data_IF_800041196016
#
_entry.id   IF_800041196016
#
_cell.length_a   1.000
_cell.length_b   1.000
_cell.length_c   1.000
_cell.angle_alpha   90.00
_cell.angle_beta   90.00
_cell.angle_gamma   90.00
#
_symmetry.space_group_name_H-M   'P 1'
#
loop_
_entity.id
_entity.type
_entity.pdbx_description
1 polymer ?
#
# COMPACT_ATOMS: atom_id res chain seq x y z
N UNK A 1 30.15 -10.07 -4.15
CA UNK A 1 28.99 -9.49 -3.08
C UNK A 1 27.73 -8.91 -3.91
N UNK A 2 28.46 -7.96 -4.83
CA UNK A 2 27.51 -6.87 -5.03
C UNK A 2 26.57 -7.52 -6.61
N UNK A 3 27.57 -8.02 -7.47
CA UNK A 3 27.04 -9.08 -8.76
C UNK A 3 25.85 -9.65 -8.71
N UNK A 4 25.51 -10.27 -7.42
CA UNK A 4 23.84 -11.31 -7.38
C UNK A 4 23.17 -9.86 -7.47
N UNK A 5 23.22 -8.93 -7.65
CA UNK A 5 21.93 -8.37 -6.87
C UNK A 5 21.38 -7.27 -8.75
N UNK A 6 22.05 -7.59 -9.53
CA UNK A 6 22.27 -7.15 -11.30
C UNK A 6 22.42 -4.78 -11.15
N UNK A 7 23.08 -4.85 -10.22
CA UNK A 7 23.33 -3.18 -10.32
C UNK A 7 24.79 -2.53 -10.10
N UNK A 8 25.56 -2.94 -10.99
CA UNK A 8 26.81 -2.50 -11.12
C UNK A 8 27.66 -2.93 -12.51
N UNK A 9 28.07 -2.06 -13.33
CA UNK A 9 28.53 -2.27 -14.53
C UNK A 9 30.03 -2.10 -14.46
N UNK A 10 30.37 -2.90 -13.56
CA UNK A 10 31.99 -3.26 -13.22
C UNK A 10 32.91 -3.19 -14.17
N UNK A 11 32.44 -3.55 -15.49
CA UNK A 11 33.02 -4.00 -16.81
C UNK A 11 33.83 -2.65 -17.26
N UNK A 12 33.02 -1.39 -17.12
CA UNK A 12 33.21 0.08 -17.65
C UNK A 12 33.43 1.13 -16.39
N UNK A 13 34.27 0.04 -15.72
CA UNK A 13 34.46 1.39 -14.44
C UNK A 13 33.84 2.03 -13.70
N UNK A 14 32.44 2.06 -13.85
CA UNK A 14 31.50 2.76 -12.91
C UNK A 14 31.25 2.11 -11.64
N UNK A 15 31.77 2.21 -10.96
CA UNK A 15 31.13 1.41 -9.26
C UNK A 15 30.33 2.36 -8.32
N UNK A 16 30.02 3.76 -9.11
CA UNK A 16 29.14 4.91 -8.28
C UNK A 16 27.98 4.30 -8.11
N UNK A 17 27.78 5.09 -6.48
CA UNK A 17 26.30 4.95 -5.73
C UNK A 17 25.98 5.53 -6.17
N UNK A 18 24.77 6.12 -7.07
CA UNK A 18 23.71 7.06 -6.91
C UNK A 18 22.52 7.07 -5.61
N UNK A 19 22.38 8.49 -5.01
CA UNK A 19 21.45 8.82 -3.91
C UNK A 19 21.05 9.94 -4.52
N UNK A 20 18.88 8.88 -4.95
CA UNK A 20 18.67 10.59 -5.93
C UNK A 20 17.41 10.66 -4.68
N UNK A 21 16.96 11.82 -4.24
CA UNK A 21 15.82 12.11 -3.35
C UNK A 21 14.79 12.80 -4.32
N UNK A 22 13.22 12.14 -4.50
CA UNK A 22 12.71 12.57 -5.16
C UNK A 22 11.54 12.89 -3.95
N UNK A 23 10.85 14.34 -4.24
CA UNK A 23 9.74 14.37 -3.19
C UNK A 23 8.68 13.69 -4.58
N UNK A 24 7.06 14.52 -3.24
CA UNK A 24 5.93 13.83 -4.10
C UNK A 24 5.32 14.21 -5.36
N UNK A 25 6.00 15.46 -5.96
CA UNK A 25 5.45 15.81 -6.77
C UNK A 25 6.40 15.03 -8.18
N UNK A 26 7.46 14.76 -7.56
CA UNK A 26 7.96 13.98 -8.80
C UNK A 26 9.28 14.54 -8.89
N UNK A 27 9.62 15.60 -8.57
CA UNK A 27 11.01 16.52 -8.84
C UNK A 27 12.34 15.88 -7.74
N UNK A 28 12.72 15.98 -8.30
CA UNK A 28 14.55 15.31 -7.73
C UNK A 28 14.79 16.58 -6.94
N UNK A 29 15.01 17.04 -5.69
CA UNK A 29 15.90 17.43 -4.85
C UNK A 29 16.65 17.22 -4.70
N UNK A 30 17.39 16.30 -4.65
CA UNK A 30 18.75 15.96 -4.30
C UNK A 30 19.32 14.91 -5.05
N UNK A 31 20.60 15.12 -6.14
CA UNK A 31 21.65 13.89 -6.44
C UNK A 31 22.82 13.96 -6.13
N UNK A 32 23.37 13.11 -5.48
CA UNK A 32 24.61 12.68 -5.60
C UNK A 32 25.70 11.43 -5.77
N UNK A 33 26.17 10.78 -5.87
CA UNK A 33 27.14 9.98 -6.56
C UNK A 33 28.39 9.90 -5.20
N UNK A 34 28.65 8.49 -4.35
CA UNK A 34 29.84 8.38 -4.11
C UNK A 34 30.83 7.08 -4.65
N UNK A 35 31.79 7.31 -4.93
CA UNK A 35 32.98 6.35 -5.82
C UNK A 35 33.02 4.93 -5.27
N UNK A 36 33.73 4.44 -5.76
CA UNK A 36 34.11 2.40 -5.76
C UNK A 36 35.00 3.26 -3.89
N UNK A 37 33.99 2.60 -2.92
CA UNK A 37 34.68 2.63 -1.82
C UNK A 37 33.87 3.55 -0.28
N UNK A 38 32.84 4.47 -0.86
CA UNK A 38 31.73 4.98 -0.09
C UNK A 38 30.77 4.59 0.63
N UNK A 39 30.99 4.61 1.59
CA UNK A 39 30.08 3.93 3.10
C UNK A 39 29.01 5.25 2.55
N UNK A 40 27.67 4.97 2.52
CA UNK A 40 26.15 5.23 3.31
C UNK A 40 25.97 5.31 4.30
N UNK A 41 26.00 6.51 4.98
CA UNK A 41 25.68 6.95 6.40
C UNK A 41 24.32 6.92 6.23
N UNK A 42 23.46 5.84 6.71
CA UNK A 42 21.92 6.30 6.73
C UNK A 42 21.65 7.27 7.61
N UNK A 43 22.24 7.92 9.24
CA UNK A 43 22.05 8.66 9.87
C UNK A 43 22.28 10.18 8.71
N UNK A 44 22.97 10.24 8.01
CA UNK A 44 23.48 11.63 7.48
C UNK A 44 22.16 12.12 6.14
N UNK A 45 22.37 10.55 5.19
CA UNK A 45 20.96 10.72 4.59
C UNK A 45 19.66 10.92 5.52
N UNK A 46 19.68 10.70 6.41
CA UNK A 46 18.03 10.78 7.05
C UNK A 46 18.12 12.42 7.78
N UNK A 47 18.87 12.39 8.04
CA UNK A 47 19.54 14.61 8.26
C UNK A 47 19.57 14.55 6.43
N UNK A 48 19.76 14.85 6.06
CA UNK A 48 19.75 15.51 4.38
C UNK A 48 17.87 15.17 3.77
N UNK A 49 17.32 14.21 4.10
CA UNK A 49 16.26 14.00 3.78
C UNK A 49 15.30 14.98 4.54
N UNK A 50 15.40 14.82 5.93
CA UNK A 50 14.80 15.50 6.81
C UNK A 50 14.76 17.48 6.61
N UNK A 51 16.06 17.67 6.07
CA UNK A 51 16.35 19.12 5.71
C UNK A 51 15.84 19.33 4.28
N UNK A 52 16.17 18.46 3.72
CA UNK A 52 15.12 18.31 2.23
C UNK A 52 13.21 18.71 2.27
N UNK A 53 12.98 17.95 2.75
CA UNK A 53 11.35 17.96 3.61
C UNK A 53 11.11 19.22 4.11
N UNK A 54 12.07 19.40 5.06
CA UNK A 54 11.83 21.09 5.43
C UNK A 54 11.40 22.15 4.73
N UNK A 55 12.77 22.08 3.90
CA UNK A 55 12.91 23.43 2.84
C UNK A 55 11.62 23.52 1.89
N UNK A 56 11.36 21.91 0.94
CA UNK A 56 10.48 21.97 0.16
C UNK A 56 9.03 20.75 1.25
N UNK A 57 8.45 21.50 1.90
CA UNK A 57 7.40 20.62 2.47
C UNK A 57 6.36 20.28 1.17
N UNK A 58 6.21 18.56 1.26
CA UNK A 58 5.58 18.42 0.68
C UNK A 58 4.20 19.20 0.86
N UNK A 59 3.68 19.41 -0.35
CA UNK A 59 2.05 19.64 -0.14
C UNK A 59 0.98 18.00 0.49
N UNK A 60 1.69 17.36 0.73
CA UNK A 60 0.85 16.39 1.75
C UNK A 60 -0.69 16.84 1.73
N UNK A 61 -1.40 16.29 1.46
CA UNK A 61 -3.10 16.34 1.77
C UNK A 61 -3.10 16.17 2.89
N UNK A 62 -3.92 17.14 4.13
CA UNK A 62 -3.44 17.39 5.53
C UNK A 62 -3.90 15.89 5.34
N UNK A 63 -3.15 15.37 6.37
CA UNK A 63 -3.52 14.20 7.25
C UNK A 63 -4.77 14.18 7.68
N UNK A 64 -5.72 12.63 7.05
CA UNK A 64 -6.98 12.36 7.31
C UNK A 64 -7.19 12.60 8.59
N UNK A 65 -8.22 13.67 9.04
CA UNK A 65 -8.42 13.61 10.28
C UNK A 65 -9.33 12.78 10.83
N UNK A 66 -8.71 12.44 12.02
CA UNK A 66 -9.10 11.30 13.10
C UNK A 66 -9.73 10.16 12.22
N UNK A 67 -8.86 9.41 11.49
CA UNK A 67 -9.33 8.37 10.61
C UNK A 67 -10.24 7.82 11.54
N UNK A 68 -11.56 7.59 10.18
CA UNK A 68 -12.76 6.63 10.68
C UNK A 68 -12.10 5.33 11.12
N UNK A 69 -12.26 4.61 11.93
CA UNK A 69 -11.54 3.36 12.16
C UNK A 69 -12.96 2.27 11.19
N UNK A 70 -12.53 1.49 10.39
CA UNK A 70 -13.89 -0.06 10.35
C UNK A 70 -14.47 -0.46 11.38
N UNK A 71 -15.92 -0.24 11.35
CA UNK A 71 -16.90 -0.99 12.09
C UNK A 71 -16.35 -2.41 12.73
N UNK A 72 -16.02 -2.59 13.93
CA UNK A 72 -15.63 -3.97 14.16
C UNK A 72 -16.33 -5.35 13.52
N UNK A 73 -18.03 -4.67 12.98
CA UNK A 73 -18.21 -6.32 12.63
C UNK A 73 -18.29 -6.15 11.06
N UNK A 74 -16.92 -5.34 10.59
CA UNK A 74 -17.33 -5.56 9.04
C UNK A 74 -16.47 -6.71 8.60
N UNK A 75 -16.95 -7.18 7.39
CA UNK A 75 -16.80 -8.45 6.52
C UNK A 75 -16.31 -7.71 5.14
N UNK A 76 -15.27 -8.73 4.69
CA UNK A 76 -14.72 -8.62 3.40
C UNK A 76 -15.28 -10.46 2.90
N UNK A 77 -16.09 -10.04 1.64
CA UNK A 77 -16.20 -11.57 1.17
C UNK A 77 -15.48 -11.70 -0.57
N UNK A 78 -14.35 -12.83 -0.32
CA UNK A 78 -13.53 -13.02 -1.36
C UNK A 78 -14.52 -14.25 -1.89
N UNK A 79 -13.37 -14.62 -3.27
CA UNK A 79 -13.62 -15.79 -3.29
C UNK A 79 -12.22 -16.76 -4.40
N UNK A 80 -11.81 -17.76 -4.04
CA UNK A 80 -10.91 -18.56 -4.65
C UNK A 80 -10.27 -17.72 -6.09
N UNK A 81 -8.97 -17.56 -6.54
CA UNK A 81 -8.84 -17.26 -8.08
C UNK A 81 -9.35 -16.09 -8.33
N UNK A 82 -9.99 -15.40 -8.00
CA UNK A 82 -10.14 -13.96 -8.04
C UNK A 82 -9.49 -12.87 -7.73
N UNK A 83 -8.50 -12.55 -9.18
CA UNK A 83 -7.95 -11.59 -9.28
C UNK A 83 -7.88 -10.19 -8.79
N UNK A 84 -9.31 -9.62 -8.39
CA UNK A 84 -9.86 -8.33 -7.99
C UNK A 84 -9.65 -9.14 -6.15
N UNK A 85 -9.89 -10.06 -5.19
CA UNK A 85 -10.00 -10.18 -4.36
C UNK A 85 -8.41 -10.23 -3.84
N UNK A 86 -8.04 -10.97 -4.86
CA UNK A 86 -6.32 -10.87 -3.89
C UNK A 86 -5.93 -9.22 -4.19
N UNK A 87 -6.41 -8.56 -4.87
CA UNK A 87 -5.68 -7.08 -5.29
C UNK A 87 -6.06 -6.10 -3.43
N UNK A 88 -7.45 -6.77 -3.33
CA UNK A 88 -7.86 -5.92 -2.36
C UNK A 88 -7.12 -6.39 -1.40
N UNK A 89 -7.17 -8.02 -0.97
CA UNK A 89 -6.12 -8.55 0.09
C UNK A 89 -4.55 -8.12 0.17
N UNK A 90 -4.59 -8.13 -0.69
CA UNK A 90 -2.33 -7.24 -0.97
C UNK A 90 -2.87 -5.95 -0.40
N UNK A 91 -3.29 -5.05 -0.65
CA UNK A 91 -4.20 -3.71 -0.45
C UNK A 91 -3.91 -3.49 0.89
N UNK A 92 -4.69 -4.49 1.37
CA UNK A 92 -4.79 -4.81 3.35
C UNK A 92 -4.00 -5.19 4.01
N UNK A 93 -2.76 -6.15 3.43
CA UNK A 93 -1.45 -6.45 3.87
C UNK A 93 -0.96 -5.16 3.89
N UNK A 94 -0.59 -4.78 2.73
CA UNK A 94 0.26 -3.56 2.77
C UNK A 94 0.09 -2.40 3.63
N UNK A 95 -1.27 -1.88 3.76
CA UNK A 95 -1.82 -1.08 4.88
C UNK A 95 -1.82 -1.69 6.31
N UNK A 96 -1.01 -2.89 6.23
CA UNK A 96 -1.39 -3.49 7.83
C UNK A 96 -2.63 -3.38 8.53
N UNK A 97 -3.74 -3.75 7.94
CA UNK A 97 -5.17 -3.82 8.34
C UNK A 97 -5.96 -5.30 8.12
N UNK A 98 -5.47 -5.81 7.79
CA UNK A 98 -5.79 -7.47 7.37
C UNK A 98 -6.68 -8.16 8.52
N UNK A 99 -6.07 -7.59 10.00
CA UNK A 99 -6.58 -7.75 10.96
C UNK A 99 -8.18 -7.10 11.90
N UNK A 100 -8.22 -5.57 10.59
CA UNK A 100 -9.42 -5.25 11.25
C UNK A 100 -10.91 -5.75 10.77
N UNK A 101 -11.07 -6.31 9.86
CA UNK A 101 -11.87 -6.72 9.31
C UNK A 101 -12.46 -8.40 9.32
N UNK A 102 -13.49 -9.00 9.18
CA UNK A 102 -13.39 -10.51 8.85
C UNK A 102 -13.01 -10.73 7.52
N UNK A 103 -12.37 -11.84 6.78
CA UNK A 103 -12.49 -12.01 5.49
C UNK A 103 -13.70 -14.10 5.78
N UNK A 104 -14.52 -13.70 4.56
CA UNK A 104 -15.18 -15.27 4.18
C UNK A 104 -14.69 -15.60 2.97
N UNK A 105 -14.96 -16.81 2.73
CA UNK A 105 -14.79 -17.17 1.09
C UNK A 105 -16.04 -17.26 0.44
N UNK A 106 -16.46 -17.21 -0.28
CA UNK A 106 -17.91 -17.94 -0.51
C UNK A 106 -17.90 -19.20 -1.56
N UNK A 107 -16.94 -19.62 -1.80
CA UNK A 107 -16.67 -20.66 -2.72
C UNK A 107 -16.73 -22.20 -1.55
N UNK A 108 -15.97 -21.30 -0.76
CA UNK A 108 -15.48 -22.45 0.63
C UNK A 108 -16.82 -22.51 1.52
N UNK A 109 -17.53 -21.32 2.18
CA UNK A 109 -18.68 -21.41 2.62
C UNK A 109 -19.40 -20.71 2.31
N UNK A 110 -20.60 -22.12 2.13
CA UNK A 110 -22.32 -21.35 1.55
C UNK A 110 -22.71 -20.86 2.76
N UNK A 111 -22.57 -20.15 3.62
CA UNK A 111 -23.40 -19.29 4.71
C UNK A 111 -22.58 -17.86 4.31
N UNK A 112 -21.32 -17.86 3.81
CA UNK A 112 -21.00 -16.42 3.68
C UNK A 112 -21.52 -15.92 2.04
N UNK A 113 -21.45 -17.01 1.02
CA UNK A 113 -22.60 -16.83 0.15
C UNK A 113 -23.88 -16.40 0.15
N UNK A 114 -24.52 -16.47 1.32
CA UNK A 114 -25.83 -15.99 1.65
C UNK A 114 -26.10 -15.41 2.01
N UNK A 115 -25.08 -14.79 2.95
CA UNK A 115 -25.49 -13.47 3.90
C UNK A 115 -24.77 -12.87 2.75
N UNK A 116 -23.87 -13.17 1.95
CA UNK A 116 -23.64 -11.98 0.50
C UNK A 116 -24.53 -12.04 -0.23
N UNK A 117 -25.48 -12.41 -0.87
CA UNK A 117 -26.70 -12.61 -1.35
C UNK A 117 -27.80 -11.48 -0.98
N UNK A 118 -27.91 -12.38 0.67
CA UNK A 118 -28.80 -11.41 1.01
C UNK A 118 -28.58 -9.72 1.28
N UNK A 119 -27.43 -9.39 1.38
CA UNK A 119 -27.18 -7.65 1.80
C UNK A 119 -27.14 -7.16 0.26
N UNK A 120 -26.41 -7.78 -0.30
CA UNK A 120 -25.91 -6.95 -2.06
C UNK A 120 -26.69 -7.81 -2.72
N UNK A 121 -27.80 -8.65 -2.72
CA UNK A 121 -28.69 -9.52 -4.07
C UNK A 121 -28.34 -10.29 -4.81
N UNK A 122 -29.22 -11.40 -4.92
CA UNK A 122 -28.43 -12.33 -5.59
C UNK A 122 -27.29 -12.57 -6.82
N UNK A 123 -26.40 -13.29 -7.01
CA UNK A 123 -25.45 -13.43 -7.60
C UNK A 123 -24.32 -12.35 -7.63
N UNK A 124 -24.79 -11.82 -6.36
CA UNK A 124 -23.55 -10.60 -5.93
C UNK A 124 -21.89 -10.95 -6.03
N UNK A 125 -21.45 -9.90 -6.85
CA UNK A 125 -20.03 -9.89 -7.60
C UNK A 125 -18.76 -9.92 -6.32
N UNK A 126 -17.64 -10.27 -6.17
CA UNK A 126 -17.11 -10.35 -5.14
C UNK A 126 -15.50 -9.87 -5.96
N UNK A 127 -14.69 -8.91 -5.17
CA UNK A 127 -14.75 -8.70 -3.62
C UNK A 127 -16.05 -7.60 -3.31
N UNK A 128 -16.07 -7.85 -2.16
CA UNK A 128 -17.73 -7.34 -2.02
C UNK A 128 -17.18 -6.67 0.14
N UNK A 129 -16.73 -6.10 0.28
CA UNK A 129 -16.80 -5.09 1.73
C UNK A 129 -18.15 -4.83 2.12
N UNK A 130 -18.45 -5.41 3.13
CA UNK A 130 -19.81 -4.88 3.97
C UNK A 130 -19.59 -4.58 5.51
N UNK A 131 -19.85 -3.28 5.72
CA UNK A 131 -19.67 -2.54 6.97
C UNK A 131 -21.46 -1.78 7.67
N UNK A 132 -21.59 -2.32 8.72
CA UNK A 132 -22.54 -1.18 8.97
C UNK A 132 -24.09 -1.36 7.93
N UNK A 133 -23.99 -2.09 7.52
CA UNK A 133 -25.60 -2.57 6.25
C UNK A 133 -25.05 -1.92 4.74
N UNK A 134 -24.03 -0.84 4.83
CA UNK A 134 -23.65 -0.92 3.19
C UNK A 134 -22.47 -1.14 3.01
N UNK A 135 -22.77 -1.81 1.33
CA UNK A 135 -21.76 -2.92 0.79
C UNK A 135 -21.19 -2.11 -0.20
N UNK A 136 -20.32 -2.47 -0.43
CA UNK A 136 -19.19 -1.86 -1.76
C UNK A 136 -18.20 -3.21 -2.31
N UNK A 137 -18.94 -3.18 -3.63
CA UNK A 137 -18.18 -4.00 -4.50
C UNK A 137 -17.43 -4.26 -5.24
N UNK A 138 -16.69 -2.57 -5.34
CA UNK A 138 -15.46 -2.30 -6.76
C UNK A 138 -14.18 -2.32 -5.89
N UNK A 139 -13.40 -3.20 -6.25
CA UNK A 139 -12.42 -3.78 -5.90
C UNK A 139 -11.42 -2.30 -5.80
N UNK A 140 -11.35 -1.32 -6.96
CA UNK A 140 -10.63 0.02 -6.77
C UNK A 140 -11.06 0.76 -5.81
N UNK A 141 -12.69 0.75 -5.16
CA UNK A 141 -13.44 1.16 -4.44
C UNK A 141 -12.78 1.31 -2.99
N UNK A 142 -12.75 0.06 -3.01
CA UNK A 142 -12.66 -0.95 -1.37
C UNK A 142 -11.03 -0.68 -1.08
N UNK A 143 -10.21 -0.16 -2.12
CA UNK A 143 -8.59 -0.25 -1.63
C UNK A 143 -8.15 1.48 -1.77
N UNK A 144 -9.12 2.53 -2.36
CA UNK A 144 -8.91 3.62 -2.17
C UNK A 144 -9.51 3.71 -0.79
N UNK A 145 -10.99 3.30 -0.34
CA UNK A 145 -11.89 3.28 1.03
C UNK A 145 -10.46 2.88 2.34
N UNK A 146 -9.80 1.54 2.05
CA UNK A 146 -9.15 1.45 3.12
C UNK A 146 -7.58 2.37 3.13
N UNK A 147 -6.84 2.74 1.69
CA UNK A 147 -5.98 3.74 2.06
C UNK A 147 -6.37 5.01 2.37
N UNK A 148 -7.34 5.32 2.34
CA UNK A 148 -7.77 6.54 3.17
C UNK A 148 -7.76 6.81 4.88
N UNK A 149 -8.13 5.75 4.94
CA UNK A 149 -8.28 4.85 6.55
C UNK A 149 -6.73 4.29 6.91
N UNK A 150 -5.98 4.08 6.28
CA UNK A 150 -4.65 3.08 7.39
C UNK A 150 -3.70 3.70 6.27
N UNK A 151 -3.53 4.16 5.08
CA UNK A 151 -2.00 4.76 5.01
C UNK A 151 -1.20 5.67 5.96
N UNK A 152 -0.43 4.94 6.43
CA UNK A 152 0.65 5.81 7.81
C UNK A 152 1.92 6.52 6.53
N UNK A 153 1.46 7.76 6.78
CA UNK A 153 2.60 8.45 6.13
C UNK A 153 3.06 9.19 7.23
#
# INVERSE_FOLDING_TARGET
MAEKFGVYLEKAGITDRATILIDTEGIVRHASSVGPGGRRNIDELLALATEINTKHPAKSPPLPAARKALSKDAVLYVREGCRFCAAVLRAAENLHCTNIFKVRDVTQDEGARRDLDSLAGEGAKVPALVEGGKVTQESGEIIRYLAEMYART
#
